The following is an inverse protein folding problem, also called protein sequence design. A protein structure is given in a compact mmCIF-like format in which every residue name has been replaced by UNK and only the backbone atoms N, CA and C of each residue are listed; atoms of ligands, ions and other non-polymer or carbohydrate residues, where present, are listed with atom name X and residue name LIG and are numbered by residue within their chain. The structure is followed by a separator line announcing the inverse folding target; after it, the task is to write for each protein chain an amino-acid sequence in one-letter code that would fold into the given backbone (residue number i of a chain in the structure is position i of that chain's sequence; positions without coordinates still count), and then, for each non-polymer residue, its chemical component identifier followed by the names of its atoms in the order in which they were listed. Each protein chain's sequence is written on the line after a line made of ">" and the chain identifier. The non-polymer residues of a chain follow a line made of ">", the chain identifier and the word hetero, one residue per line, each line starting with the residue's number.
data_IF_436644226724
#
_entry.id   IF_436644226724
#
_cell.length_a   1.000
_cell.length_b   1.000
_cell.length_c   1.000
_cell.angle_alpha   90.00
_cell.angle_beta   90.00
_cell.angle_gamma   90.00
#
_symmetry.space_group_name_H-M   'P 1'
#
loop_
_entity.id
_entity.type
_entity.pdbx_description
1 polymer ?
#
# COMPACT_ATOMS: atom_id res chain seq x y z
N UNK A 1 -7.89 -26.10 17.34
CA UNK A 1 -6.72 -25.52 16.77
C UNK A 1 -7.64 -24.24 16.75
N UNK A 2 -6.98 -22.71 16.88
CA UNK A 2 -7.81 -21.87 16.40
C UNK A 2 -8.05 -21.78 14.67
N UNK A 3 -9.27 -21.28 14.21
CA UNK A 3 -9.44 -21.45 12.73
C UNK A 3 -8.55 -19.76 12.51
N UNK A 4 -7.55 -20.89 11.20
CA UNK A 4 -6.68 -19.76 11.25
C UNK A 4 -7.49 -18.64 9.76
N UNK A 5 -6.73 -17.21 10.04
CA UNK A 5 -7.64 -16.15 9.63
C UNK A 5 -7.65 -16.30 8.51
N UNK A 6 -8.81 -15.84 7.22
CA UNK A 6 -8.82 -15.71 5.94
C UNK A 6 -8.31 -14.71 5.21
N UNK A 7 -6.72 -14.12 4.35
CA UNK A 7 -6.44 -12.97 4.12
C UNK A 7 -6.85 -13.23 2.60
N UNK A 8 -7.20 -11.86 1.93
CA UNK A 8 -7.30 -10.94 1.38
C UNK A 8 -6.14 -10.34 0.68
N UNK A 9 -5.48 -10.37 -0.20
CA UNK A 9 -4.21 -9.80 -0.56
C UNK A 9 -4.04 -8.82 -2.01
N UNK A 10 -3.82 -7.78 -2.27
CA UNK A 10 -3.69 -7.01 -3.73
C UNK A 10 -2.19 -7.44 -4.07
N UNK A 11 -1.97 -7.02 -5.09
CA UNK A 11 -0.62 -7.14 -5.88
C UNK A 11 0.25 -7.90 -5.46
N UNK A 12 -0.20 -9.56 -5.72
CA UNK A 12 1.06 -10.52 -5.09
C UNK A 12 1.86 -11.14 -5.80
N UNK A 13 1.98 -10.08 -7.18
CA UNK A 13 2.80 -11.02 -8.68
C UNK A 13 4.45 -10.74 -8.21
N UNK A 14 4.61 -9.84 -7.01
CA UNK A 14 5.67 -9.69 -6.93
C UNK A 14 6.17 -8.51 -5.50
N UNK A 15 7.28 -8.22 -5.11
CA UNK A 15 7.03 -7.68 -3.60
C UNK A 15 6.95 -7.39 -2.48
N UNK A 16 6.20 -6.41 -1.89
CA UNK A 16 6.06 -7.02 -0.54
C UNK A 16 4.99 -8.09 -0.42
N UNK A 17 3.94 -8.06 -1.77
CA UNK A 17 2.58 -8.71 -1.71
C UNK A 17 2.96 -9.88 -1.75
N UNK A 18 3.82 -10.24 -2.79
CA UNK A 18 4.48 -11.87 -2.83
C UNK A 18 4.72 -11.84 -1.55
N UNK A 19 6.09 -11.85 -0.85
CA UNK A 19 6.74 -11.98 0.21
C UNK A 19 5.37 -12.50 1.47
N UNK A 20 4.79 -11.26 1.32
CA UNK A 20 3.42 -11.85 2.53
C UNK A 20 2.30 -12.97 2.15
N UNK A 21 2.66 -13.19 0.82
CA UNK A 21 1.49 -14.49 0.46
C UNK A 21 2.30 -15.97 1.03
N UNK A 22 3.58 -15.81 0.26
CA UNK A 22 4.46 -17.09 1.08
C UNK A 22 4.65 -17.32 2.29
N UNK A 23 4.87 -16.52 3.33
CA UNK A 23 4.73 -16.60 4.56
C UNK A 23 3.52 -16.66 5.05
N UNK A 24 2.14 -16.10 4.95
CA UNK A 24 0.90 -16.89 4.87
C UNK A 24 0.65 -18.13 4.02
N UNK A 25 1.35 -18.34 3.34
CA UNK A 25 1.22 -20.15 3.34
C UNK A 25 1.76 -20.73 3.94
N UNK A 26 2.88 -20.58 4.27
CA UNK A 26 4.17 -21.24 5.14
C UNK A 26 3.61 -21.20 6.21
N UNK A 27 3.00 -20.46 6.98
CA UNK A 27 2.42 -20.04 8.46
C UNK A 27 0.85 -20.93 8.00
N UNK A 28 0.15 -21.50 7.46
CA UNK A 28 -1.02 -22.58 7.15
C UNK A 28 -1.95 -21.47 7.46
N UNK A 29 -2.13 -19.84 7.16
CA UNK A 29 -3.57 -19.10 6.76
C UNK A 29 -4.01 -19.48 5.15
N UNK A 30 -4.98 -19.02 5.15
CA UNK A 30 -6.03 -19.36 3.87
C UNK A 30 -5.83 -17.94 3.13
N UNK A 31 -5.30 -18.11 2.04
CA UNK A 31 -5.25 -16.55 1.23
C UNK A 31 -5.82 -16.53 0.19
N UNK A 32 -6.46 -15.76 -0.01
CA UNK A 32 -7.22 -15.31 -1.97
C UNK A 32 -5.78 -13.90 -2.01
N UNK A 33 -5.03 -14.60 -3.29
CA UNK A 33 -3.72 -13.58 -3.60
C UNK A 33 -4.65 -12.81 -4.99
N UNK A 34 -3.87 -11.74 -5.08
CA UNK A 34 -4.52 -11.27 -6.80
C UNK A 34 -3.48 -10.16 -7.46
N UNK A 35 -3.66 -10.74 -8.64
CA UNK A 35 -3.08 -9.93 -9.79
C UNK A 35 -3.96 -10.07 -10.65
N UNK A 36 -3.37 -8.94 -11.80
CA UNK A 36 -3.64 -9.17 -13.22
C UNK A 36 -3.67 -9.67 -13.75
N UNK A 37 -2.15 -10.70 -13.60
CA UNK A 37 -2.20 -12.10 -14.33
C UNK A 37 -2.32 -13.32 -13.29
N UNK A 38 -3.27 -14.12 -13.24
CA UNK A 38 -3.48 -15.19 -12.38
C UNK A 38 -2.27 -16.36 -12.75
N UNK A 39 -1.40 -16.54 -14.06
CA UNK A 39 -0.81 -17.64 -14.32
C UNK A 39 0.39 -17.31 -13.28
N UNK A 40 0.77 -15.91 -13.31
CA UNK A 40 2.22 -15.33 -12.52
C UNK A 40 2.03 -16.17 -11.04
N UNK A 41 0.71 -15.79 -10.68
CA UNK A 41 0.34 -16.21 -8.95
C UNK A 41 0.84 -18.07 -8.79
N UNK A 42 -0.29 -18.52 -9.74
CA UNK A 42 0.38 -20.25 -10.07
C UNK A 42 1.63 -20.42 -10.01
N UNK A 43 2.64 -20.04 -10.55
CA UNK A 43 3.78 -20.06 -11.03
C UNK A 43 4.64 -19.60 -9.70
N UNK A 44 3.77 -18.88 -8.57
CA UNK A 44 4.88 -18.31 -7.65
C UNK A 44 4.52 -19.47 -6.75
N UNK A 45 3.23 -19.37 -6.60
CA UNK A 45 3.20 -19.90 -5.46
C UNK A 45 2.29 -21.15 -5.33
N UNK A 46 1.54 -21.89 -6.62
CA UNK A 46 0.95 -23.36 -6.91
C UNK A 46 -0.52 -23.16 -7.48
N UNK A 47 -0.79 -24.45 -7.69
CA UNK A 47 -2.59 -24.06 -8.45
C UNK A 47 -3.14 -23.73 -6.58
N UNK A 48 -4.60 -23.53 -7.09
CA UNK A 48 -5.44 -23.77 -6.26
C UNK A 48 -5.43 -24.85 -5.51
N UNK A 49 -5.69 -24.76 -4.08
CA UNK A 49 -5.75 -25.53 -3.08
C UNK A 49 -6.65 -25.35 -2.00
N UNK A 50 -6.93 -26.23 -1.09
CA UNK A 50 -7.45 -25.42 0.47
C UNK A 50 -7.38 -24.57 0.80
N UNK A 51 -6.26 -24.10 0.90
CA UNK A 51 -5.63 -22.93 2.07
C UNK A 51 -5.15 -21.82 0.73
N UNK A 52 -4.41 -22.04 -0.70
CA UNK A 52 -4.72 -21.14 -1.64
C UNK A 52 -5.63 -20.68 -2.57
N UNK A 53 -5.92 -19.18 -3.49
CA UNK A 53 -7.01 -18.77 -3.85
C UNK A 53 -6.09 -18.04 -4.91
N UNK A 54 -5.56 -18.37 -6.14
CA UNK A 54 -4.91 -16.75 -7.01
C UNK A 54 -6.07 -16.91 -7.95
N UNK A 55 -6.32 -15.22 -7.89
CA UNK A 55 -7.27 -14.48 -8.49
C UNK A 55 -7.10 -14.00 -9.49
N UNK A 56 -7.10 -13.77 -11.15
CA UNK A 56 -7.19 -12.42 -11.89
C UNK A 56 -7.90 -11.33 -11.23
N UNK A 57 -7.82 -10.27 -10.80
CA UNK A 57 -8.30 -9.32 -10.82
C UNK A 57 -7.30 -7.55 -11.22
N UNK A 58 -8.63 -6.95 -11.59
CA UNK A 58 -8.15 -5.57 -12.34
C UNK A 58 -8.78 -4.36 -11.09
N UNK A 59 -8.09 -3.41 -10.82
CA UNK A 59 -8.31 -2.97 -9.42
C UNK A 59 -8.97 -1.85 -9.40
N UNK A 60 -8.78 -1.26 -10.85
CA UNK A 60 -9.25 -0.22 -11.42
C UNK A 60 -10.93 -0.69 -12.03
N UNK A 61 -11.46 -1.94 -11.95
CA UNK A 61 -12.56 -2.27 -12.10
C UNK A 61 -13.42 -3.16 -10.96
N UNK A 62 -14.43 -2.09 -10.03
CA UNK A 62 -15.21 -2.45 -9.68
C UNK A 62 -15.85 -3.81 -9.02
N UNK A 63 -16.49 -4.18 -10.17
CA UNK A 63 -16.96 -5.66 -10.83
C UNK A 63 -16.54 -6.38 -10.55
N UNK A 64 -14.82 -6.53 -10.91
CA UNK A 64 -13.46 -7.50 -11.03
C UNK A 64 -13.55 -7.44 -9.78
N UNK A 65 -13.51 -6.23 -8.95
CA UNK A 65 -12.87 -6.54 -7.40
C UNK A 65 -13.99 -7.24 -6.58
N UNK A 66 -15.62 -7.57 -6.89
CA UNK A 66 -16.28 -7.53 -6.21
C UNK A 66 -16.24 -8.95 -6.30
N UNK A 67 -16.19 -9.54 -7.29
CA UNK A 67 -16.24 -10.93 -7.92
C UNK A 67 -14.95 -11.29 -7.34
N UNK A 68 -13.33 -10.87 -7.17
CA UNK A 68 -12.74 -11.70 -6.94
C UNK A 68 -13.04 -11.94 -5.15
N UNK A 69 -13.88 -10.59 -4.56
CA UNK A 69 -13.98 -11.11 -2.99
C UNK A 69 -15.32 -11.79 -2.73
N UNK A 70 -16.12 -11.67 -3.48
CA UNK A 70 -17.47 -12.95 -3.35
C UNK A 70 -16.83 -14.58 -3.93
N UNK A 71 -15.68 -14.69 -4.95
CA UNK A 71 -14.64 -15.89 -4.72
C UNK A 71 -14.15 -16.51 -3.35
N UNK A 72 -13.76 -15.81 -2.76
CA UNK A 72 -12.82 -15.36 -1.57
C UNK A 72 -13.52 -15.92 -0.46
N UNK A 73 -15.40 -15.47 -0.73
CA UNK A 73 -16.36 -16.00 0.65
C UNK A 73 -16.86 -17.20 -0.17
N UNK A 74 -17.02 -17.34 -0.84
CA UNK A 74 -17.44 -18.57 -1.69
C UNK A 74 -16.46 -20.12 -1.17
N UNK A 75 -15.09 -19.43 -1.09
CA UNK A 75 -13.79 -20.74 -0.87
C UNK A 75 -13.73 -20.66 0.33
N UNK A 76 -14.11 -19.53 1.28
CA UNK A 76 -13.03 -19.70 2.13
C UNK A 76 -14.44 -19.53 3.89
N UNK A 77 -15.26 -18.87 3.43
CA UNK A 77 -16.38 -18.23 3.95
C UNK A 77 -16.53 -17.19 5.13
N UNK A 78 -15.66 -16.51 4.62
CA UNK A 78 -15.29 -15.60 5.11
C UNK A 78 -14.04 -14.49 4.93
N UNK A 79 -13.39 -13.37 4.87
CA UNK A 79 -12.86 -12.19 5.14
C UNK A 79 -12.61 -11.83 6.27
N UNK A 80 -11.01 -12.13 6.79
CA UNK A 80 -10.48 -11.23 8.07
C UNK A 80 -9.45 -10.31 7.74
N UNK A 81 -8.52 -10.26 6.66
CA UNK A 81 -7.81 -9.51 6.64
C UNK A 81 -7.78 -9.16 5.57
N UNK A 82 -8.08 -7.94 5.09
CA UNK A 82 -7.70 -7.56 3.43
C UNK A 82 -6.51 -6.25 3.82
N UNK A 83 -5.11 -6.60 2.76
CA UNK A 83 -3.98 -5.56 2.44
C UNK A 83 -3.77 -5.36 1.05
N UNK A 84 -4.28 -3.61 0.92
CA UNK A 84 -4.37 -3.46 -0.26
C UNK A 84 -2.81 -2.76 -0.11
N UNK A 85 -2.20 -3.92 -1.27
CA UNK A 85 -0.70 -3.64 -1.73
C UNK A 85 -0.05 -3.18 -2.76
N UNK A 86 -1.43 -3.53 -3.82
CA UNK A 86 -1.20 -3.03 -5.04
C UNK A 86 -0.70 -1.67 -4.97
N UNK A 87 0.14 -1.53 -5.89
CA UNK A 87 0.68 0.06 -6.28
C UNK A 87 1.87 -0.06 -7.16
N UNK A 88 2.10 1.14 -7.81
CA UNK A 88 3.80 1.41 -8.27
C UNK A 88 3.69 3.08 -8.13
N UNK A 89 4.75 3.16 -8.49
CA UNK A 89 5.44 4.72 -9.09
C UNK A 89 5.82 4.79 -10.35
N UNK A 90 5.81 6.17 -10.79
CA UNK A 90 6.14 6.77 -12.00
C UNK A 90 6.77 8.49 -11.42
N UNK A 91 7.67 8.28 -12.16
CA UNK A 91 9.10 9.13 -12.01
C UNK A 91 8.73 10.03 -12.71
N UNK A 92 8.61 11.23 -12.86
CA UNK A 92 8.53 12.39 -13.55
C UNK A 92 8.48 13.64 -12.88
N UNK A 93 8.86 14.97 -13.52
CA UNK A 93 8.59 16.22 -12.87
C UNK A 93 7.02 16.40 -12.82
N UNK A 94 6.80 17.32 -12.14
CA UNK A 94 5.09 17.95 -12.16
C UNK A 94 4.98 18.11 -13.86
N UNK A 95 5.53 18.69 -14.19
CA UNK A 95 5.01 19.40 -15.41
C UNK A 95 5.28 18.19 -16.69
N UNK A 96 6.39 17.73 -17.01
CA UNK A 96 6.41 16.72 -17.62
C UNK A 96 5.83 15.32 -17.59
N UNK A 97 5.07 15.37 -16.13
CA UNK A 97 4.42 14.09 -16.23
C UNK A 97 2.93 14.22 -17.21
N UNK A 98 2.37 13.27 -17.85
CA UNK A 98 0.88 13.38 -18.67
C UNK A 98 0.35 13.01 -17.98
N UNK A 99 -0.88 13.63 -18.38
CA UNK A 99 -2.55 13.35 -17.31
C UNK A 99 -2.33 12.45 -17.60
N UNK A 100 -2.65 11.40 -19.04
CA UNK A 100 -2.98 10.10 -18.73
C UNK A 100 -2.32 9.38 -17.34
N UNK A 101 -0.75 9.47 -17.19
CA UNK A 101 -0.11 8.64 -16.34
C UNK A 101 -0.34 9.24 -15.06
N UNK A 102 -0.74 10.42 -14.44
CA UNK A 102 -0.93 10.83 -13.29
C UNK A 102 -2.43 10.19 -13.53
N UNK A 103 -3.62 9.78 -14.16
CA UNK A 103 -5.40 9.63 -13.80
C UNK A 103 -4.70 8.07 -13.56
N UNK A 104 -4.01 7.14 -14.48
CA UNK A 104 -3.28 5.86 -13.97
C UNK A 104 -2.71 5.41 -13.31
N UNK A 105 -2.22 5.93 -12.46
CA UNK A 105 -1.40 6.29 -10.75
C UNK A 105 -2.39 6.69 -9.94
N UNK A 106 -3.36 7.31 -10.09
CA UNK A 106 -4.50 7.40 -9.20
C UNK A 106 -5.45 6.22 -9.51
N UNK A 107 -5.68 5.77 -10.47
CA UNK A 107 -7.16 4.30 -10.45
C UNK A 107 -6.13 3.29 -10.17
N UNK A 108 -4.91 3.60 -9.88
CA UNK A 108 -4.18 2.10 -8.97
C UNK A 108 -4.38 2.17 -7.79
N UNK A 109 -3.62 3.16 -7.23
CA UNK A 109 -3.03 3.39 -5.81
C UNK A 109 -3.98 4.08 -5.01
N UNK A 110 -5.38 4.70 -5.46
CA UNK A 110 -6.11 5.36 -4.88
C UNK A 110 -7.58 4.86 -4.97
N UNK A 111 -8.26 5.05 -6.24
CA UNK A 111 -9.46 4.05 -6.37
C UNK A 111 -9.30 2.78 -6.57
N UNK A 112 -8.43 2.11 -6.85
CA UNK A 112 -8.53 0.84 -7.13
C UNK A 112 -8.21 0.42 -5.25
N UNK A 113 -7.85 0.85 -4.42
CA UNK A 113 -7.89 0.70 -3.22
C UNK A 113 -9.35 0.68 -2.66
N UNK A 114 -9.93 1.87 -2.75
CA UNK A 114 -11.27 2.51 -2.61
C UNK A 114 -12.36 1.49 -2.94
N UNK A 115 -12.04 0.55 -4.20
CA UNK A 115 -13.22 -0.10 -4.93
C UNK A 115 -12.69 -1.46 -4.00
N UNK A 116 -11.91 -1.74 -3.29
CA UNK A 116 -11.42 -3.11 -2.56
C UNK A 116 -12.06 -2.76 -1.19
N UNK A 117 -12.27 -1.54 -0.80
CA UNK A 117 -12.61 -1.00 0.70
C UNK A 117 -14.23 -1.54 0.64
N UNK A 118 -14.38 -0.74 -0.30
CA UNK A 118 -15.91 -0.42 -0.62
C UNK A 118 -16.59 -2.06 -0.86
N UNK A 119 -16.26 -2.98 -1.01
CA UNK A 119 -16.33 -4.25 -1.64
C UNK A 119 -16.47 -5.40 -0.64
N UNK A 120 -14.99 -5.22 0.42
CA UNK A 120 -14.60 -5.89 1.86
C UNK A 120 -15.58 -5.75 2.64
N UNK A 121 -16.07 -4.31 3.55
CA UNK A 121 -16.54 -3.28 4.32
C UNK A 121 -17.72 -4.53 4.77
N UNK A 122 -18.86 -4.62 4.09
CA UNK A 122 -20.27 -5.02 3.68
C UNK A 122 -19.94 -6.31 4.39
N UNK A 123 -19.07 -7.12 3.80
CA UNK A 123 -18.26 -8.74 4.72
C UNK A 123 -18.32 -8.45 5.78
N UNK A 124 -17.04 -7.26 6.26
CA UNK A 124 -16.71 -7.68 7.61
C UNK A 124 -17.66 -7.19 8.71
N UNK A 125 -18.13 -6.18 8.48
CA UNK A 125 -19.88 -5.69 9.28
C UNK A 125 -20.48 -6.56 9.55
N UNK A 126 -20.81 -7.95 8.40
CA UNK A 126 -21.82 -8.51 8.64
C UNK A 126 -20.80 -9.38 9.68
N UNK A 127 -19.75 -9.81 9.24
CA UNK A 127 -18.88 -10.58 10.50
C UNK A 127 -18.64 -9.92 12.14
N UNK A 128 -19.00 -8.77 12.21
CA UNK A 128 -18.77 -7.78 13.16
C UNK A 128 -17.18 -7.50 13.78
N UNK A 129 -16.13 -8.36 12.89
CA UNK A 129 -14.87 -8.00 12.71
C UNK A 129 -14.10 -7.66 11.65
N UNK A 130 -13.25 -7.76 11.38
CA UNK A 130 -11.98 -7.49 10.48
C UNK A 130 -10.87 -6.75 10.46
N UNK A 131 -9.64 -6.60 9.64
CA UNK A 131 -8.67 -5.34 9.50
C UNK A 131 -8.14 -5.12 8.05
N UNK A 132 -8.00 -4.00 8.05
CA UNK A 132 -7.74 -3.65 6.84
C UNK A 132 -6.62 -3.19 6.56
N UNK A 133 -5.42 -3.53 5.97
CA UNK A 133 -4.48 -3.19 6.01
C UNK A 133 -4.10 -1.96 4.40
N UNK A 134 -4.08 -0.89 4.55
CA UNK A 134 -3.79 -0.16 3.63
C UNK A 134 -2.37 0.59 3.01
N UNK A 135 -1.26 -0.08 2.02
CA UNK A 135 -0.20 0.32 2.20
C UNK A 135 0.04 2.08 1.07
N UNK A 136 0.29 2.88 2.21
CA UNK A 136 0.36 4.12 1.87
C UNK A 136 2.30 4.08 1.32
N UNK A 137 3.25 4.98 2.45
CA UNK A 137 4.30 5.09 1.84
C UNK A 137 5.18 5.91 3.23
N UNK A 138 6.30 6.18 3.53
CA UNK A 138 7.53 7.14 3.74
C UNK A 138 7.09 8.70 3.03
N UNK A 139 6.71 8.17 1.43
CA UNK A 139 6.33 8.82 0.51
C UNK A 139 4.72 10.18 0.82
N UNK A 140 4.08 9.55 2.15
CA UNK A 140 2.87 9.98 2.66
C UNK A 140 3.37 11.26 3.29
N UNK A 141 4.69 11.14 3.59
CA UNK A 141 5.21 12.65 4.82
C UNK A 141 6.72 12.90 3.98
N UNK A 142 7.26 12.27 3.31
CA UNK A 142 8.38 12.71 3.14
C UNK A 142 8.73 12.58 1.46
N UNK A 143 8.36 13.49 0.68
CA UNK A 143 8.25 14.20 -0.73
C UNK A 143 9.74 14.74 -1.40
N UNK A 144 10.04 14.12 -2.28
CA UNK A 144 11.44 14.09 -3.30
C UNK A 144 10.60 14.68 -4.65
N UNK A 145 11.95 15.12 -5.62
CA UNK A 145 12.26 15.52 -6.62
C UNK A 145 11.30 14.14 -7.56
N UNK A 146 10.76 14.22 -8.81
CA UNK A 146 10.24 13.41 -9.35
C UNK A 146 8.74 12.44 -9.27
N UNK A 147 8.62 12.60 -7.64
CA UNK A 147 7.65 11.57 -6.89
C UNK A 147 6.32 12.82 -6.61
N UNK A 148 6.24 13.29 -7.27
CA UNK A 148 5.31 14.36 -6.73
C UNK A 148 3.85 13.56 -6.92
N UNK A 149 3.48 13.33 -8.16
CA UNK A 149 2.19 12.36 -8.60
C UNK A 149 1.78 10.99 -7.14
N UNK A 150 3.42 10.09 -7.05
CA UNK A 150 3.51 9.13 -6.06
C UNK A 150 3.17 9.57 -4.89
N UNK A 151 3.62 10.45 -4.42
CA UNK A 151 3.16 11.23 -3.27
C UNK A 151 2.16 11.60 -2.76
N UNK A 152 1.58 11.93 -3.94
CA UNK A 152 0.38 12.80 -3.36
C UNK A 152 -0.68 11.51 -3.85
N UNK A 153 -0.56 10.19 -4.47
CA UNK A 153 -1.25 9.07 -4.13
C UNK A 153 -1.16 8.29 -2.72
N UNK A 154 -0.15 8.79 -2.37
CA UNK A 154 0.15 7.84 -1.11
C UNK A 154 -0.11 8.89 0.16
N UNK A 155 -0.26 10.06 0.43
CA UNK A 155 -1.17 10.83 1.26
C UNK A 155 -2.50 10.94 0.97
N UNK A 156 -3.26 10.31 -0.15
CA UNK A 156 -4.67 10.42 -0.50
C UNK A 156 -5.08 9.04 0.40
N UNK A 157 -4.05 7.80 0.44
CA UNK A 157 -4.59 6.59 0.92
C UNK A 157 -4.11 6.82 2.58
N UNK A 158 -3.09 7.61 2.87
CA UNK A 158 -3.10 8.09 4.87
C UNK A 158 -4.79 8.41 4.96
N UNK A 159 -4.81 9.69 4.54
CA UNK A 159 -5.90 10.13 4.90
C UNK A 159 -6.93 9.88 4.65
N UNK A 160 -7.24 8.92 3.75
CA UNK A 160 -8.44 7.40 3.96
C UNK A 160 -8.44 6.78 5.08
N UNK A 161 -7.38 6.36 5.50
CA UNK A 161 -7.19 5.21 6.03
C UNK A 161 -7.23 5.79 7.42
N UNK A 162 -6.71 6.65 8.09
CA UNK A 162 -7.14 7.51 9.01
C UNK A 162 -8.50 7.99 9.41
N UNK A 163 -9.19 8.39 8.68
CA UNK A 163 -10.56 8.48 8.50
C UNK A 163 -11.38 6.92 8.19
N UNK A 164 -11.18 6.10 7.43
CA UNK A 164 -11.86 4.77 7.65
C UNK A 164 -11.34 4.26 9.12
N UNK A 165 -10.69 4.26 9.61
CA UNK A 165 -10.35 3.44 10.57
C UNK A 165 -11.51 3.96 12.32
N UNK A 166 -11.69 5.69 12.09
CA UNK A 166 -12.58 6.10 12.59
C UNK A 166 -14.28 5.93 12.39
N UNK A 167 -14.46 5.84 11.15
CA UNK A 167 -16.15 5.33 10.43
C UNK A 167 -15.94 3.50 10.95
N UNK A 168 -15.15 3.18 11.16
CA UNK A 168 -15.29 1.75 11.06
C UNK A 168 -15.38 0.74 12.33
N UNK A 169 -14.90 1.43 13.37
CA UNK A 169 -14.64 1.18 14.66
C UNK A 169 -15.66 0.42 15.54
N UNK A 170 -17.08 1.44 14.86
CA UNK A 170 -18.15 0.77 15.88
C UNK A 170 -18.44 -0.51 15.60
N UNK A 171 -18.11 -0.92 14.48
CA UNK A 171 -18.00 -2.53 13.89
C UNK A 171 -17.52 -3.56 13.84
N UNK A 172 -15.89 -3.52 14.74
CA UNK A 172 -14.78 -3.68 15.18
C UNK A 172 -14.04 -4.30 14.31
N UNK A 173 -14.48 -3.25 13.58
CA UNK A 173 -12.94 -3.26 12.45
C UNK A 173 -11.53 -2.70 12.61
N UNK A 174 -10.47 -2.82 12.43
CA UNK A 174 -9.37 -2.43 12.06
C UNK A 174 -8.65 -1.88 11.30
N UNK A 175 -8.28 -0.72 11.27
CA UNK A 175 -7.26 -0.11 10.02
C UNK A 175 -6.22 -0.31 10.37
N UNK A 176 -5.29 -0.60 9.60
CA UNK A 176 -3.52 0.07 9.57
C UNK A 176 -3.40 0.67 8.56
N UNK A 177 -3.04 2.04 8.76
CA UNK A 177 -2.07 2.94 7.50
C UNK A 177 -0.69 2.16 7.54
N UNK A 178 -0.38 1.47 6.45
CA UNK A 178 1.21 0.83 6.89
C UNK A 178 1.91 1.64 5.48
N UNK A 179 3.04 2.00 6.42
CA UNK A 179 4.05 3.17 5.87
C UNK A 179 5.14 2.33 5.32
N UNK A 180 5.99 1.86 4.27
CA UNK A 180 7.28 1.41 4.36
C UNK A 180 7.95 2.12 3.72
N UNK A 181 9.06 2.13 4.35
CA UNK A 181 10.49 3.15 3.67
C UNK A 181 10.77 2.19 2.56
N UNK A 182 12.44 2.07 2.30
CA UNK A 182 12.78 1.61 1.16
C UNK A 182 13.19 -0.06 1.54
N UNK A 183 12.52 -0.62 0.91
CA UNK A 183 12.19 -2.10 1.29
C UNK A 183 12.81 -2.99 0.05
N UNK A 184 13.48 -3.94 0.11
CA UNK A 184 14.61 -4.95 -1.17
C UNK A 184 13.67 -5.51 -1.58
N UNK A 185 12.55 -5.16 -2.80
CA UNK A 185 12.24 -5.41 -3.57
C UNK A 185 12.77 -5.09 -4.72
N UNK A 186 11.74 -5.22 -6.05
CA UNK A 186 11.94 -4.86 -7.75
C UNK A 186 10.73 -3.66 -7.77
N UNK A 187 10.84 -2.70 -6.52
CA UNK A 187 9.74 -1.36 -6.31
C UNK A 187 10.21 -0.38 -7.10
N UNK A 188 11.69 -0.11 -7.19
CA UNK A 188 12.43 0.44 -7.90
C UNK A 188 13.20 -0.37 -8.99
N UNK A 189 12.77 -1.40 -9.81
CA UNK A 189 13.31 -2.16 -10.69
C UNK A 189 11.89 -1.85 -11.71
N UNK A 190 11.71 -3.26 -11.58
CA UNK A 190 10.71 -2.66 -12.99
C UNK A 190 9.55 -2.91 -12.67
N UNK A 191 8.98 -2.28 -11.11
CA UNK A 191 7.51 -1.87 -11.07
C UNK A 191 7.35 0.06 -11.22
N UNK A 192 8.57 0.72 -11.52
CA UNK A 192 8.23 1.89 -11.89
C UNK A 192 8.73 2.24 -12.61
N UNK A 193 7.67 3.66 -13.42
CA UNK A 193 7.63 4.11 -14.86
C UNK A 193 7.91 5.57 -14.81
N UNK A 194 9.65 5.65 -16.26
CA UNK A 194 9.37 6.86 -16.02
C UNK A 194 9.28 7.67 -17.52
N UNK A 195 8.42 9.01 -17.74
CA UNK A 195 8.44 9.65 -18.81
C UNK A 195 9.47 10.69 -18.71
N UNK A 196 10.32 10.91 -19.34
CA UNK A 196 11.44 11.49 -19.43
C UNK A 196 11.50 12.11 -21.02
N UNK A 197 11.13 13.33 -21.08
CA UNK A 197 11.24 14.25 -22.53
C UNK A 197 12.71 14.10 -22.90
N UNK A 198 12.79 13.91 -24.38
CA UNK A 198 14.33 14.19 -25.04
C UNK A 198 14.40 15.78 -25.11
N UNK A 199 15.37 16.10 -24.63
CA UNK A 199 15.83 17.37 -24.11
C UNK A 199 15.42 18.12 -23.26
N UNK A 200 14.82 17.39 -21.86
CA UNK A 200 14.02 18.09 -20.93
C UNK A 200 15.20 18.92 -20.17
N UNK A 201 14.26 20.07 -20.07
CA UNK A 201 15.08 21.33 -18.92
C UNK A 201 15.32 20.72 -17.77
N UNK A 202 14.42 19.56 -17.17
CA UNK A 202 14.72 19.20 -16.41
C UNK A 202 16.02 17.71 -16.25
N UNK A 203 16.90 17.60 -17.15
CA UNK A 203 17.77 17.07 -17.11
C UNK A 203 18.99 16.78 -16.03
N UNK A 204 19.22 17.73 -15.83
CA UNK A 204 20.18 17.53 -14.64
C UNK A 204 19.48 17.34 -13.23
N UNK A 205 17.92 17.44 -12.81
CA UNK A 205 17.42 16.90 -11.80
C UNK A 205 17.21 15.52 -11.70
N UNK A 206 16.90 14.85 -13.41
CA UNK A 206 16.52 13.58 -12.96
C UNK A 206 17.89 13.32 -13.33
N UNK A 207 19.14 13.39 -13.67
CA UNK A 207 20.14 12.74 -13.79
C UNK A 207 20.61 12.60 -12.08
N UNK A 208 20.64 13.37 -11.40
CA UNK A 208 20.73 13.18 -9.93
C UNK A 208 20.11 12.35 -9.95
N UNK A 209 18.41 12.61 -9.56
CA UNK A 209 17.85 11.67 -8.53
C UNK A 209 17.44 10.37 -9.37
N UNK A 210 17.80 10.40 -10.20
CA UNK A 210 17.22 8.57 -10.88
C UNK A 210 18.87 8.00 -10.27
N UNK A 211 19.78 8.47 -10.56
CA UNK A 211 21.15 7.58 -10.35
C UNK A 211 21.11 7.51 -8.50
N UNK A 212 20.19 8.57 -8.05
CA UNK A 212 19.61 7.92 -6.49
C UNK A 212 18.66 6.92 -6.68
N UNK A 213 17.83 6.42 -7.33
CA UNK A 213 16.79 5.34 -7.39
C UNK A 213 17.11 3.92 -7.33
N UNK A 214 17.98 4.04 -8.78
CA UNK A 214 18.99 3.47 -9.29
C UNK A 214 19.63 2.69 -8.63
N UNK A 215 20.53 3.35 -7.60
CA UNK A 215 21.31 3.32 -6.77
C UNK A 215 20.79 2.26 -5.37
N UNK A 216 19.42 2.42 -5.01
CA UNK A 216 18.35 1.66 -3.83
C UNK A 216 18.02 0.38 -4.54
N UNK A 217 18.01 0.18 -5.96
CA UNK A 217 17.86 -1.63 -6.51
C UNK A 217 18.66 -2.14 -5.93
N UNK A 218 18.23 -3.37 -5.08
CA UNK A 218 18.84 -4.58 -4.42
C UNK A 218 19.49 -4.07 -3.38
N UNK A 219 20.05 -2.90 -2.63
CA UNK A 219 20.32 -2.44 -1.81
C UNK A 219 20.02 -2.02 -0.59
N UNK A 220 18.35 -1.94 -0.90
CA UNK A 220 17.43 -1.45 0.45
C UNK A 220 17.66 -1.97 1.54
N UNK A 221 17.65 -1.49 2.80
CA UNK A 221 18.11 -2.04 4.38
C UNK A 221 16.47 -2.79 4.54
N UNK A 222 15.44 -2.46 4.34
CA UNK A 222 14.11 -3.20 4.43
C UNK A 222 14.36 -4.97 4.31
N UNK A 223 13.54 -5.22 5.11
CA UNK A 223 13.53 -7.29 4.53
C UNK A 223 12.26 -7.22 4.19
N UNK A 224 11.66 -7.91 2.91
CA UNK A 224 9.98 -8.25 2.80
C UNK A 224 10.08 -9.39 3.27
N UNK A 225 11.15 -10.55 3.82
CA UNK A 225 10.25 -11.72 4.59
C UNK A 225 9.72 -10.53 6.15
N UNK A 226 10.67 -10.01 7.20
CA UNK A 226 10.66 -9.65 8.23
C UNK A 226 9.15 -8.59 8.13
N UNK A 227 8.96 -7.48 7.19
CA UNK A 227 7.72 -7.03 6.66
C UNK A 227 6.71 -7.97 6.52
N UNK A 228 6.50 -9.16 6.13
CA UNK A 228 5.62 -10.17 6.43
C UNK A 228 5.14 -10.60 7.56
N UNK A 229 6.25 -11.30 8.20
CA UNK A 229 6.33 -11.66 9.88
C UNK A 229 5.43 -10.09 10.78
N UNK A 230 5.89 -9.41 9.91
CA UNK A 230 5.13 -7.92 10.52
C UNK A 230 3.68 -7.61 10.87
N UNK A 231 3.54 -7.79 9.41
CA UNK A 231 1.89 -7.99 9.21
C UNK A 231 1.45 -9.03 9.82
N UNK A 232 1.55 -10.49 10.15
CA UNK A 232 0.93 -11.08 10.80
C UNK A 232 0.79 -11.37 12.02
N UNK A 233 2.00 -10.69 12.47
CA UNK A 233 2.14 -10.07 14.15
C UNK A 233 1.03 -9.03 14.40
N UNK A 234 1.22 -8.05 13.69
CA UNK A 234 -0.28 -7.04 13.74
C UNK A 234 -1.05 -7.34 13.68
N UNK A 235 -1.76 -8.19 12.81
CA UNK A 235 -3.26 -8.82 12.49
C UNK A 235 -3.22 -10.14 13.62
N UNK A 236 -2.72 -10.22 14.32
CA UNK A 236 -3.05 -10.93 15.70
C UNK A 236 -3.09 -10.23 17.11
N UNK A 237 -2.86 -9.03 16.95
CA UNK A 237 -3.10 -8.36 18.06
C UNK A 237 -4.88 -8.02 18.30
N UNK A 238 -4.77 -7.91 19.74
CA UNK A 238 -6.46 -7.20 19.95
C UNK A 238 -6.79 -6.22 19.54
N UNK A 239 -5.95 -5.08 20.20
CA UNK A 239 -5.53 -3.61 19.65
C UNK A 239 -4.57 -3.60 18.39
N UNK A 240 -4.66 -3.59 17.49
CA UNK A 240 -3.34 -3.44 16.26
C UNK A 240 -3.38 -1.57 16.01
N UNK A 241 -2.18 -1.06 15.53
CA UNK A 241 -2.15 -0.04 15.38
C UNK A 241 -2.78 0.77 14.00
N UNK A 242 -3.11 1.76 14.65
CA UNK A 242 -4.07 2.56 13.34
C UNK A 242 -2.85 3.02 12.03
N UNK A 243 -1.30 2.95 12.62
CA UNK A 243 -0.18 3.90 12.35
C UNK A 243 1.11 2.91 12.12
N UNK A 244 1.70 2.49 11.00
CA UNK A 244 2.69 1.35 11.23
C UNK A 244 3.86 1.81 10.13
N UNK A 245 4.91 2.35 10.87
CA UNK A 245 6.22 2.67 9.75
C UNK A 245 6.61 1.26 9.67
N UNK A 246 7.12 1.04 8.48
CA UNK A 246 8.10 -0.48 8.28
C UNK A 246 9.40 0.20 8.01
N UNK A 247 10.19 -0.49 8.81
CA UNK A 247 12.32 -0.19 8.76
C UNK A 247 11.77 1.74 9.65
N UNK A 248 13.31 1.46 9.54
CA UNK A 248 13.85 2.79 10.91
C UNK A 248 13.99 3.98 9.79
N UNK A 249 14.20 3.64 8.75
CA UNK A 249 14.18 4.81 7.39
C UNK A 249 12.92 5.70 7.76
N UNK A 250 11.99 4.92 7.93
CA UNK A 250 10.34 5.16 7.76
C UNK A 250 9.99 6.06 9.04
N UNK A 251 10.50 5.52 9.95
CA UNK A 251 10.27 5.81 11.66
C UNK A 251 10.97 7.03 11.64
N UNK A 252 12.34 6.87 11.23
CA UNK A 252 13.12 8.63 11.42
C UNK A 252 12.53 9.13 10.74
N UNK A 253 12.23 9.17 9.36
CA UNK A 253 11.69 10.38 8.36
C UNK A 253 10.58 10.59 8.80
N UNK A 254 9.57 9.73 8.99
CA UNK A 254 8.38 10.73 9.82
C UNK A 254 8.62 11.48 11.00
N UNK A 255 9.30 10.73 12.02
CA UNK A 255 9.68 11.84 12.91
C UNK A 255 10.19 13.05 12.59
N UNK A 256 11.21 12.57 11.52
CA UNK A 256 12.04 14.49 11.71
C UNK A 256 10.99 15.44 10.91
N UNK A 257 10.22 14.97 10.05
CA UNK A 257 9.02 16.01 9.03
C UNK A 257 8.00 16.64 9.99
N UNK A 258 7.59 15.50 11.21
CA UNK A 258 6.57 16.16 12.55
C UNK A 258 7.11 17.03 13.10
N UNK A 259 8.87 16.83 13.49
CA UNK A 259 9.38 18.07 14.30
C UNK A 259 9.53 18.93 13.50
N UNK A 260 10.22 19.07 12.36
CA UNK A 260 9.72 20.33 11.18
C UNK A 260 8.95 21.07 11.10
N UNK A 261 7.68 20.09 11.37
CA UNK A 261 6.16 20.88 11.20
C UNK A 261 6.12 21.91 12.18
N UNK A 262 5.97 20.63 13.26
CA UNK A 262 6.08 21.82 15.08
C UNK A 262 6.74 23.11 14.38
N UNK A 263 7.89 23.18 14.37
CA UNK A 263 9.35 24.27 14.21
C UNK A 263 8.14 24.83 13.33
N UNK A 264 7.50 24.84 12.03
CA UNK A 264 7.37 25.83 11.21
C UNK A 264 6.31 26.50 11.72
N UNK A 265 4.97 25.31 12.49
CA UNK A 265 3.54 25.82 13.01
C UNK A 265 4.08 27.65 14.14
N UNK A 266 5.32 26.79 15.15
CA UNK A 266 5.33 27.88 15.99
C UNK A 266 6.26 28.85 15.60
N UNK A 267 6.93 29.18 14.40
CA UNK A 267 7.22 30.32 13.83
C UNK A 267 6.12 31.00 12.94
N UNK A 268 5.31 30.50 12.59
CA UNK A 268 3.63 31.04 11.76
C UNK A 268 2.80 31.38 12.67
N UNK A 269 2.90 31.37 14.03
CA UNK A 269 1.61 31.31 15.07
C UNK A 269 0.84 32.64 14.82
N UNK A 270 2.16 33.87 15.18
CA UNK A 270 1.63 35.35 14.95
C UNK A 270 0.83 35.73 13.55
N UNK A 271 1.75 34.80 12.44
CA UNK A 271 1.07 35.60 11.04
C UNK A 271 -0.57 34.68 10.78
N UNK A 272 -0.42 33.59 11.11
CA UNK A 272 -1.63 32.63 10.88
C UNK A 272 -2.61 33.12 12.00
N UNK A 273 -2.67 33.79 13.38
CA UNK A 273 -3.47 34.23 13.93
C UNK A 273 -4.05 35.59 13.25
N UNK A 274 -3.24 36.53 12.77
CA UNK A 274 -4.09 37.37 12.05
C UNK A 274 -5.12 37.41 10.88
N UNK A 275 -5.78 35.92 10.78
CA UNK A 275 -6.93 35.51 10.42
C UNK A 275 -7.91 35.19 11.06
N UNK A 276 -7.47 35.32 12.58
CA UNK A 276 -9.02 35.20 13.57
C UNK A 276 -9.93 36.14 13.54
N UNK A 277 -10.82 36.46 14.51
CA UNK A 277 -11.70 37.65 14.21
C UNK A 277 -11.35 38.50 15.60
#
# INVERSE_FOLDING_TARGET
>A
MKNKKVWFVTGCSKGLGHALVNELLEQGYMVSATSRNKQALIEAFGNESEQFLPLSMNLADEESVKTALKKTVLKFGRVDVVVNNAGYTHLATIEEMSDKAVRELFDINVFGLLNVIRAALPIMRKQNSGHIFNVSSLGAYNVGPLSGPYCATKHAVKALSETLAMEVKQFGIHVTDVKPGFMRTEFFGTSHKTDIAEHSPYQDLYDENMDFYNGQNGTQAGNPKKAAELYIKVAEMDNPPESLPMGTDSCNGIREIALNTVQLMDEMQDTASYTDF
#
